data_IF_472332497762
#
_entry.id   IF_472332497762
#
_cell.length_a   1.000
_cell.length_b   1.000
_cell.length_c   1.000
_cell.angle_alpha   90.00
_cell.angle_beta   90.00
_cell.angle_gamma   90.00
#
_symmetry.space_group_name_H-M   'P 1'
#
loop_
_entity.id
_entity.type
_entity.pdbx_description
1 polymer ?
#
# COMPACT_ATOMS: atom_id res chain seq x y z
N UNK A 1 58.24 -19.70 1.49
CA UNK A 1 57.27 -21.71 2.41
C UNK A 1 56.40 -21.63 0.60
N UNK A 2 56.71 -22.89 0.14
CA UNK A 2 56.06 -23.40 -1.21
C UNK A 2 54.74 -23.78 -0.42
N UNK A 3 53.99 -23.72 -1.21
CA UNK A 3 52.40 -23.25 -1.35
C UNK A 3 51.70 -25.56 -1.28
N UNK A 4 51.37 -25.59 -0.02
CA UNK A 4 51.55 -27.49 -0.45
C UNK A 4 49.99 -27.40 -1.11
N UNK A 5 50.11 -28.78 -1.59
CA UNK A 5 48.38 -29.08 -2.59
C UNK A 5 47.30 -28.53 -1.48
N UNK A 6 47.16 -29.06 -0.10
CA UNK A 6 46.38 -28.10 0.35
C UNK A 6 45.53 -27.11 0.89
N UNK A 7 46.77 -26.37 0.54
CA UNK A 7 46.56 -24.93 0.89
C UNK A 7 45.93 -24.84 -1.00
N UNK A 8 46.09 -25.11 -1.82
CA UNK A 8 45.40 -24.91 -3.15
C UNK A 8 44.55 -25.92 -3.05
N UNK A 9 44.07 -26.77 -2.68
CA UNK A 9 42.44 -27.45 -2.31
C UNK A 9 41.46 -26.19 -1.95
N UNK A 10 41.91 -25.68 -0.70
CA UNK A 10 41.13 -25.01 0.08
C UNK A 10 41.27 -23.15 -0.25
N UNK A 11 42.38 -23.01 -1.14
CA UNK A 11 41.97 -21.80 -2.24
C UNK A 11 40.79 -22.21 -3.66
N UNK A 12 40.90 -23.28 -4.08
CA UNK A 12 39.85 -23.64 -4.91
C UNK A 12 38.32 -23.92 -4.25
N UNK A 13 38.30 -24.26 -2.78
CA UNK A 13 36.60 -24.33 -2.61
C UNK A 13 36.44 -22.81 -2.07
N UNK A 14 37.41 -21.88 -1.73
CA UNK A 14 36.70 -20.46 -0.90
C UNK A 14 36.57 -19.93 -1.96
N UNK A 15 37.30 -19.71 -3.55
CA UNK A 15 36.88 -19.36 -4.82
C UNK A 15 35.54 -19.91 -5.33
N UNK A 16 35.11 -21.32 -5.39
CA UNK A 16 34.16 -21.83 -5.42
C UNK A 16 33.02 -21.67 -4.48
N UNK A 17 33.05 -21.55 -3.20
CA UNK A 17 31.91 -21.17 -2.42
C UNK A 17 31.62 -19.46 -2.46
N UNK A 18 32.78 -18.93 -3.06
CA UNK A 18 32.40 -16.90 -3.47
C UNK A 18 32.06 -17.03 -4.53
N UNK A 19 31.60 -17.76 -5.57
CA UNK A 19 31.67 -18.02 -6.72
C UNK A 19 30.13 -18.28 -6.74
N UNK A 20 29.61 -19.20 -5.77
CA UNK A 20 28.20 -19.50 -5.66
C UNK A 20 27.53 -18.43 -4.94
N UNK A 21 28.38 -18.20 -3.67
CA UNK A 21 28.06 -16.99 -3.16
C UNK A 21 27.41 -15.64 -4.12
N UNK A 22 28.41 -15.41 -5.20
CA UNK A 22 27.47 -14.29 -5.81
C UNK A 22 26.75 -14.63 -7.02
N UNK A 23 26.72 -15.58 -7.31
CA UNK A 23 25.57 -16.22 -8.21
C UNK A 23 23.97 -16.21 -7.47
N UNK A 24 24.24 -16.65 -6.13
CA UNK A 24 23.23 -16.73 -5.27
C UNK A 24 22.20 -15.72 -5.12
N UNK A 25 23.71 -14.27 -4.73
CA UNK A 25 23.17 -13.17 -4.36
C UNK A 25 21.91 -12.29 -5.91
N UNK A 26 21.99 -13.31 -6.88
CA UNK A 26 21.13 -13.28 -8.13
C UNK A 26 19.76 -12.72 -7.64
N UNK A 27 19.27 -13.56 -6.79
CA UNK A 27 17.95 -14.20 -6.08
C UNK A 27 17.62 -13.40 -4.90
N UNK A 28 18.29 -12.60 -4.43
CA UNK A 28 17.66 -11.73 -3.61
C UNK A 28 18.36 -10.15 -3.66
N UNK A 29 17.58 -9.55 -5.14
CA UNK A 29 17.21 -8.65 -5.57
C UNK A 29 16.19 -8.44 -4.95
N UNK A 30 16.55 -7.66 -3.33
CA UNK A 30 15.81 -7.57 -2.70
C UNK A 30 13.62 -6.62 -2.84
N UNK A 31 13.16 -7.85 -3.21
CA UNK A 31 11.89 -7.49 -2.96
C UNK A 31 11.27 -6.84 -1.40
N UNK A 32 11.61 -5.79 -2.13
CA UNK A 32 11.08 -4.55 -0.89
C UNK A 32 9.43 -4.46 -1.57
N UNK A 33 9.34 -5.57 -0.41
CA UNK A 33 7.54 -5.62 -0.67
C UNK A 33 7.12 -4.97 -1.51
N UNK A 34 6.36 -5.15 -2.70
CA UNK A 34 5.78 -3.73 -3.41
C UNK A 34 5.05 -3.04 -2.18
N UNK A 35 4.74 -1.97 -1.77
CA UNK A 35 3.75 -1.62 -0.78
C UNK A 35 2.59 -1.72 -1.57
N UNK A 36 1.53 -2.42 -0.92
CA UNK A 36 0.13 -2.99 -1.54
C UNK A 36 -0.45 -1.38 -2.02
N UNK A 37 -0.72 -1.34 -3.00
CA UNK A 37 -1.14 0.21 -3.71
C UNK A 37 -2.59 0.04 -3.75
N UNK A 38 -3.31 0.91 -2.94
CA UNK A 38 -4.59 1.45 -3.45
C UNK A 38 -4.69 2.10 -5.18
N UNK A 39 -5.57 1.77 -5.20
CA UNK A 39 -5.71 1.92 -6.92
C UNK A 39 -6.47 3.65 -6.39
N UNK A 40 -6.22 4.00 -7.82
CA UNK A 40 -6.92 5.72 -7.91
C UNK A 40 -8.47 5.51 -7.92
N UNK A 41 -9.33 6.38 -7.84
CA UNK A 41 -10.46 6.25 -7.26
C UNK A 41 -10.76 7.64 -8.23
N UNK A 42 -12.09 7.16 -8.82
CA UNK A 42 -12.63 8.50 -9.85
C UNK A 42 -13.69 9.37 -8.68
N UNK A 43 -13.11 10.95 -7.93
CA UNK A 43 -14.51 10.96 -7.55
C UNK A 43 -15.66 11.01 -7.70
N UNK A 44 -15.98 11.02 -9.08
CA UNK A 44 -17.76 10.98 -9.76
C UNK A 44 -18.01 10.01 -9.34
N UNK A 45 -17.32 8.74 -9.22
CA UNK A 45 -18.34 7.57 -9.14
C UNK A 45 -18.22 7.39 -7.80
N UNK A 46 -17.77 8.47 -6.22
CA UNK A 46 -17.73 7.72 -5.36
C UNK A 46 -19.02 8.16 -4.69
N UNK A 47 -19.63 7.01 -4.10
CA UNK A 47 -21.35 7.16 -3.95
C UNK A 47 -21.56 7.17 -2.05
N UNK A 48 -20.13 6.72 -1.38
CA UNK A 48 -20.20 7.12 -0.08
C UNK A 48 -18.96 6.82 0.12
N UNK A 49 -18.88 7.21 1.21
CA UNK A 49 -17.01 7.79 2.22
C UNK A 49 -17.48 7.40 3.58
N UNK A 50 -17.03 6.33 4.44
CA UNK A 50 -16.95 6.00 5.37
C UNK A 50 -15.75 6.09 5.76
N UNK A 51 -15.62 6.62 7.36
CA UNK A 51 -14.54 6.56 8.36
C UNK A 51 -14.85 5.55 9.36
N UNK A 52 -14.24 4.80 10.21
CA UNK A 52 -14.75 3.96 11.33
C UNK A 52 -13.32 4.20 11.90
N UNK A 53 -13.46 4.11 13.30
CA UNK A 53 -12.45 3.74 14.10
C UNK A 53 -13.71 2.99 15.07
N UNK A 54 -12.47 2.08 16.19
CA UNK A 54 -13.35 1.53 17.36
C UNK A 54 -14.25 1.50 18.04
N UNK A 55 -14.77 3.26 18.22
CA UNK A 55 -15.94 3.83 18.67
C UNK A 55 -16.31 5.26 17.84
N UNK A 56 -15.98 5.46 17.05
CA UNK A 56 -16.65 6.69 15.74
C UNK A 56 -16.94 5.69 14.22
N UNK A 57 -18.17 5.76 13.85
CA UNK A 57 -18.47 5.82 12.31
C UNK A 57 -18.82 7.89 12.14
N UNK A 58 -18.03 7.97 10.74
CA UNK A 58 -18.58 9.33 9.91
C UNK A 58 -19.03 8.57 8.58
N UNK A 59 -19.99 9.09 8.54
CA UNK A 59 -20.70 8.51 7.04
C UNK A 59 -20.94 9.68 6.13
N UNK A 60 -20.76 9.81 4.78
CA UNK A 60 -20.90 10.65 3.83
C UNK A 60 -21.20 10.40 2.81
N UNK A 61 -22.61 10.58 2.14
CA UNK A 61 -23.24 10.21 0.92
C UNK A 61 -23.50 11.64 0.30
N UNK A 62 -23.09 11.04 -1.15
CA UNK A 62 -23.91 12.46 -2.08
C UNK A 62 -25.09 13.10 -1.74
N UNK A 63 -25.77 14.23 -1.59
CA UNK A 63 -27.01 14.56 -2.08
C UNK A 63 -27.86 13.98 -2.98
N UNK A 64 -28.82 13.01 -2.28
CA UNK A 64 -29.38 12.62 -3.80
C UNK A 64 -30.74 13.16 -4.25
N UNK A 65 -30.38 14.77 -4.78
CA UNK A 65 -31.56 15.35 -4.36
C UNK A 65 -31.06 16.34 -5.78
N UNK A 66 -30.33 16.37 -7.11
CA UNK A 66 -29.76 16.97 -7.82
C UNK A 66 -29.02 18.17 -7.81
N UNK A 67 -29.20 18.55 -6.35
CA UNK A 67 -28.39 19.10 -6.13
C UNK A 67 -27.06 18.63 -5.84
N UNK A 68 -25.89 18.97 -6.49
CA UNK A 68 -24.74 18.74 -6.26
C UNK A 68 -23.91 18.96 -4.94
N UNK A 69 -23.70 17.94 -3.97
CA UNK A 69 -23.16 18.25 -2.47
C UNK A 69 -23.00 16.79 -1.98
N UNK A 70 -22.62 17.02 -0.40
CA UNK A 70 -22.38 15.59 0.16
C UNK A 70 -22.99 16.02 1.53
N UNK A 71 -23.80 14.90 2.27
CA UNK A 71 -24.04 14.76 3.14
C UNK A 71 -23.64 13.77 4.50
N UNK A 72 -23.27 14.37 5.34
CA UNK A 72 -22.87 13.51 6.75
C UNK A 72 -24.54 12.74 6.89
N UNK A 73 -24.56 11.38 7.09
CA UNK A 73 -25.55 10.50 7.60
C UNK A 73 -25.21 9.57 8.62
N UNK A 74 -24.27 9.58 9.26
CA UNK A 74 -24.25 9.24 10.66
C UNK A 74 -22.32 10.23 10.94
N UNK A 75 -22.11 10.43 12.16
CA UNK A 75 -22.93 10.07 13.74
C UNK A 75 -24.49 10.89 13.56
N UNK A 76 -24.57 11.71 12.83
CA UNK A 76 -26.13 13.18 12.65
C UNK A 76 -26.24 13.10 11.19
N UNK A 77 -27.55 13.59 10.83
CA UNK A 77 -27.94 13.80 9.06
C UNK A 77 -27.72 15.17 9.53
N UNK A 78 -26.56 15.49 8.67
CA UNK A 78 -26.68 17.14 8.58
C UNK A 78 -25.65 17.74 6.91
N UNK A 79 -25.73 18.65 6.53
CA UNK A 79 -25.10 18.98 5.49
C UNK A 79 -23.35 18.66 5.33
N UNK A 80 -22.72 18.19 4.83
CA UNK A 80 -21.35 18.05 4.84
C UNK A 80 -20.58 19.80 4.02
N UNK A 81 -19.16 19.59 4.18
CA UNK A 81 -18.49 20.70 3.84
C UNK A 81 -18.03 19.90 2.47
N UNK A 82 -18.91 19.89 0.97
CA UNK A 82 -18.68 19.65 -0.15
C UNK A 82 -16.76 20.09 -0.58
N UNK A 83 -17.11 21.01 -0.36
CA UNK A 83 -15.13 21.38 -0.73
C UNK A 83 -14.34 21.02 0.04
N UNK A 84 -14.45 20.16 1.53
CA UNK A 84 -13.59 19.28 2.07
C UNK A 84 -13.77 18.03 1.62
N UNK A 85 -14.93 17.46 0.95
CA UNK A 85 -14.91 16.22 0.46
C UNK A 85 -14.73 16.08 -0.57
N UNK A 86 -14.64 17.51 -1.99
CA UNK A 86 -13.72 16.75 -2.86
C UNK A 86 -11.95 17.51 -2.61
N UNK A 87 -11.76 17.95 -2.01
CA UNK A 87 -10.23 17.71 -1.16
C UNK A 87 -9.77 16.83 -0.63
N UNK A 88 -10.28 15.99 -0.07
CA UNK A 88 -10.02 14.46 0.67
C UNK A 88 -10.32 13.32 -1.04
N UNK A 89 -11.29 13.59 -1.22
CA UNK A 89 -11.78 12.42 -2.64
C UNK A 89 -10.49 12.51 -3.64
N UNK A 90 -9.87 13.68 -4.01
CA UNK A 90 -8.38 14.03 -4.81
C UNK A 90 -7.53 13.69 -4.57
N UNK A 91 -6.97 13.34 -2.85
CA UNK A 91 -6.17 12.92 -2.56
C UNK A 91 -5.81 11.55 -3.12
N UNK A 92 -7.10 11.09 -3.30
CA UNK A 92 -7.10 9.40 -3.86
C UNK A 92 -7.94 9.46 -5.21
N UNK A 93 -7.54 10.27 -5.80
CA UNK A 93 -7.43 10.45 -7.52
C UNK A 93 -6.20 9.94 -8.31
N UNK A 94 -4.97 9.70 -7.17
CA UNK A 94 -3.51 9.06 -7.75
C UNK A 94 -3.64 7.84 -6.77
N UNK A 95 -2.64 6.43 -7.36
CA UNK A 95 -2.62 5.64 -6.72
C UNK A 95 -2.13 5.71 -4.99
N UNK A 96 -2.19 5.59 -4.13
CA UNK A 96 -1.75 5.70 -2.83
C UNK A 96 -1.28 4.26 -2.47
N UNK A 97 0.33 4.34 -2.21
CA UNK A 97 1.25 3.52 -1.18
C UNK A 97 0.81 3.39 0.02
N UNK A 98 0.59 1.98 0.76
CA UNK A 98 0.30 1.42 1.95
C UNK A 98 1.17 0.98 2.72
N UNK A 99 1.15 1.06 3.93
CA UNK A 99 2.07 0.83 4.85
C UNK A 99 1.67 -0.37 5.71
N UNK A 100 0.07 -0.73 5.26
CA UNK A 100 -0.84 -1.51 5.89
C UNK A 100 -1.46 -2.50 5.09
N UNK A 101 -1.10 -3.88 5.07
CA UNK A 101 -2.83 -4.71 4.33
C UNK A 101 -3.73 -4.55 4.79
N UNK A 102 -5.03 -4.09 4.37
CA UNK A 102 -6.27 -3.88 4.68
C UNK A 102 -6.83 -4.98 4.56
N UNK A 103 -7.39 -5.39 5.55
CA UNK A 103 -7.82 -6.87 6.00
C UNK A 103 -9.15 -6.72 4.73
N UNK A 104 -9.08 -7.78 4.05
CA UNK A 104 -10.50 -7.83 3.17
C UNK A 104 -11.77 -8.16 3.79
N UNK A 105 -12.29 -7.11 4.59
CA UNK A 105 -13.26 -7.19 5.17
C UNK A 105 -14.28 -8.21 4.94
N UNK A 106 -14.49 -9.36 6.33
CA UNK A 106 -15.59 -10.40 6.78
C UNK A 106 -17.17 -10.32 5.66
N UNK A 107 -16.57 -10.83 4.32
CA UNK A 107 -17.28 -11.23 3.42
C UNK A 107 -18.57 -12.70 4.01
#
# INVERSE_FOLDING_TARGET
MKPSARTWTLLGVALLLLALNVLDRGGVASSVAALPVLPAVSAAEVTRVELSDAIRKIVLEPAGDGEGGWRLTAPVQAPADARMVEELLDTFSSPVPMDVRVDSGNL
#
